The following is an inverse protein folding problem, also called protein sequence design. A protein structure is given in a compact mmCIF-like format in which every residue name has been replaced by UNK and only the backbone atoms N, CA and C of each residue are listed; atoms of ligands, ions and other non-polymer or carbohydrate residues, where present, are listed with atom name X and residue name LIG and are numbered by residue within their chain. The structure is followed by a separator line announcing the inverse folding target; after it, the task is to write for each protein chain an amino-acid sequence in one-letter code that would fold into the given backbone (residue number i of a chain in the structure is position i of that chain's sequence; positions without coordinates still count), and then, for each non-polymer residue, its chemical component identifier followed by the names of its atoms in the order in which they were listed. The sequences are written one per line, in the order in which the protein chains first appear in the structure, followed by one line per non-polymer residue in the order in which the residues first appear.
data_IF_487763419542
#
_entry.id   IF_487763419542
#
_cell.length_a   1.000
_cell.length_b   1.000
_cell.length_c   1.000
_cell.angle_alpha   90.00
_cell.angle_beta   90.00
_cell.angle_gamma   90.00
#
_symmetry.space_group_name_H-M   'P 1'
#
loop_
_entity.id
_entity.type
_entity.pdbx_description
1 polymer ?
#
# COMPACT_ATOMS: atom_id res chain seq x y z
N UNK A 1 16.77 0.48 10.86
CA UNK A 1 16.98 1.91 10.51
C UNK A 1 16.77 1.56 8.59
N UNK A 2 16.74 2.56 8.32
CA UNK A 2 16.35 2.33 6.52
C UNK A 2 16.76 3.38 6.10
N UNK A 3 17.90 4.30 5.16
CA UNK A 3 18.23 5.48 4.65
C UNK A 3 17.48 5.27 2.96
N UNK A 4 16.95 6.66 2.89
CA UNK A 4 16.41 6.80 1.86
C UNK A 4 16.76 7.94 1.10
N UNK A 5 17.17 7.56 -0.69
CA UNK A 5 17.11 8.96 -1.49
C UNK A 5 16.64 8.80 -2.79
N UNK A 6 15.70 9.74 -2.81
CA UNK A 6 15.29 10.18 -3.73
C UNK A 6 15.44 10.93 -4.90
N UNK A 7 14.67 10.61 -5.81
CA UNK A 7 15.05 11.49 -7.18
C UNK A 7 14.33 11.59 -8.20
N UNK A 8 12.83 12.14 -7.28
CA UNK A 8 11.35 12.52 -8.05
C UNK A 8 11.92 12.89 -9.75
N UNK A 9 12.33 12.91 -10.43
CA UNK A 9 12.47 13.59 -11.75
C UNK A 9 11.90 13.30 -13.54
N UNK A 10 11.27 13.69 -14.18
CA UNK A 10 10.75 13.45 -15.24
C UNK A 10 11.88 14.14 -16.36
N UNK A 11 12.71 13.37 -17.37
CA UNK A 11 12.92 14.40 -18.02
C UNK A 11 12.57 14.21 -19.62
N UNK A 12 11.97 14.80 -20.69
CA UNK A 12 11.25 14.60 -21.42
C UNK A 12 12.25 15.35 -22.25
N UNK A 13 12.74 14.54 -23.68
CA UNK A 13 13.36 15.02 -24.73
C UNK A 13 12.47 14.88 -25.81
N UNK A 14 12.62 16.31 -26.83
CA UNK A 14 11.96 16.36 -28.21
C UNK A 14 12.89 15.90 -29.18
N UNK A 15 12.78 15.54 -29.58
CA UNK A 15 14.03 15.27 -31.18
C UNK A 15 12.76 15.45 -32.22
N UNK A 16 13.10 16.25 -33.03
CA UNK A 16 12.47 16.92 -34.19
C UNK A 16 13.09 16.52 -35.24
N UNK A 17 13.16 15.28 -36.09
CA UNK A 17 13.85 14.87 -37.40
C UNK A 17 13.48 16.31 -38.68
N UNK A 18 14.27 17.08 -38.63
CA UNK A 18 13.50 17.59 -40.10
C UNK A 18 14.52 17.17 -41.43
N UNK A 19 14.51 16.84 -42.09
CA UNK A 19 15.24 16.30 -43.45
C UNK A 19 15.61 17.59 -44.33
N UNK A 20 15.14 19.05 -43.85
CA UNK A 20 16.10 19.83 -44.27
C UNK A 20 17.05 20.83 -43.70
N UNK A 21 18.28 20.76 -44.77
CA UNK A 21 19.45 21.92 -43.91
C UNK A 21 19.16 23.22 -43.02
N UNK A 22 18.37 23.04 -41.83
CA UNK A 22 18.10 23.43 -40.69
C UNK A 22 18.29 23.43 -39.20
N UNK A 23 19.54 24.04 -38.92
CA UNK A 23 19.90 23.42 -37.47
C UNK A 23 18.62 23.16 -36.30
N UNK A 24 18.79 21.63 -35.80
CA UNK A 24 17.82 21.06 -34.97
C UNK A 24 17.96 21.61 -33.75
N UNK A 25 17.33 21.99 -33.04
CA UNK A 25 17.06 22.64 -31.50
C UNK A 25 16.23 21.40 -31.13
N UNK A 26 17.74 20.77 -30.15
CA UNK A 26 17.40 19.60 -29.48
C UNK A 26 16.96 20.67 -28.02
N UNK A 27 15.48 20.18 -27.93
CA UNK A 27 15.08 20.96 -26.49
C UNK A 27 14.68 19.69 -25.78
N UNK A 28 15.65 19.47 -24.82
CA UNK A 28 15.70 18.42 -22.83
C UNK A 28 14.94 19.45 -22.22
N UNK A 29 13.53 19.28 -22.19
CA UNK A 29 13.11 19.89 -20.50
C UNK A 29 13.58 18.72 -19.60
N UNK A 30 14.03 19.36 -18.99
CA UNK A 30 14.89 19.66 -17.33
C UNK A 30 13.43 19.86 -16.72
N UNK A 31 12.93 18.63 -15.86
CA UNK A 31 12.09 19.95 -14.60
C UNK A 31 12.63 20.09 -13.57
N UNK A 32 12.96 21.77 -13.53
CA UNK A 32 14.17 22.06 -12.85
C UNK A 32 14.46 22.17 -11.51
N UNK A 33 13.69 21.13 -10.72
CA UNK A 33 13.49 20.49 -9.24
C UNK A 33 14.50 19.25 -9.36
N UNK A 34 15.69 19.07 -9.70
CA UNK A 34 17.13 18.27 -9.54
C UNK A 34 16.78 18.07 -8.09
N UNK A 35 16.06 18.27 -7.48
CA UNK A 35 16.09 18.34 -5.58
C UNK A 35 16.18 16.68 -5.08
N UNK A 36 17.50 16.59 -4.66
CA UNK A 36 17.23 15.13 -4.26
C UNK A 36 16.80 14.69 -2.98
N UNK A 37 15.96 14.12 -2.14
CA UNK A 37 15.20 14.58 -1.11
C UNK A 37 16.05 12.85 -0.45
N UNK A 38 16.58 13.24 0.67
CA UNK A 38 17.15 11.91 1.60
C UNK A 38 16.01 12.04 3.07
N UNK A 39 15.66 11.02 3.03
CA UNK A 39 14.49 10.64 4.42
C UNK A 39 15.42 9.21 5.23
N UNK A 40 15.21 9.51 6.10
CA UNK A 40 16.13 8.17 7.20
C UNK A 40 14.29 7.77 7.89
N UNK A 41 14.49 6.42 7.95
CA UNK A 41 13.16 5.58 8.80
C UNK A 41 13.86 4.47 9.84
N UNK A 42 13.29 4.80 10.53
CA UNK A 42 13.60 4.34 12.26
C UNK A 42 12.39 3.01 12.18
N UNK A 43 12.73 1.82 12.77
CA UNK A 43 11.45 0.77 13.11
C UNK A 43 11.38 0.52 14.32
N UNK A 44 10.90 0.39 15.20
CA UNK A 44 10.54 -1.26 16.50
C UNK A 44 9.68 -1.28 16.20
N UNK A 45 9.48 -2.68 16.59
CA UNK A 45 8.12 -3.52 17.04
C UNK A 45 8.05 -5.02 18.08
N UNK A 46 7.17 -4.94 18.52
CA UNK A 46 6.86 -5.86 19.53
C UNK A 46 5.71 -6.70 19.19
N UNK A 47 5.71 -7.72 19.46
CA UNK A 47 4.27 -8.84 19.25
C UNK A 47 4.37 -10.06 20.51
N UNK A 48 3.26 -10.10 20.69
CA UNK A 48 3.31 -11.30 21.40
C UNK A 48 1.78 -12.06 21.16
N UNK A 49 1.98 -13.21 21.48
CA UNK A 49 0.68 -14.65 21.63
C UNK A 49 -0.03 -14.78 22.63
N UNK A 50 -1.01 -14.31 22.93
CA UNK A 50 -1.84 -14.87 23.99
C UNK A 50 -2.82 -16.19 24.08
N UNK A 51 -2.54 -17.77 25.22
CA UNK A 51 -3.40 -18.08 24.57
C UNK A 51 -4.61 -18.15 26.13
N UNK A 52 -5.67 -18.15 26.05
CA UNK A 52 -6.50 -17.93 26.75
C UNK A 52 -7.35 -18.85 26.70
N UNK A 53 -7.14 -19.83 28.10
CA UNK A 53 -8.11 -21.34 27.69
C UNK A 53 -7.35 -21.74 26.74
N UNK A 54 -8.46 -22.81 26.48
CA UNK A 54 -8.43 -23.70 25.30
C UNK A 54 -8.68 -22.92 23.86
N UNK A 55 -9.94 -22.00 24.18
CA UNK A 55 -10.39 -21.80 22.79
C UNK A 55 -9.81 -20.35 22.11
N UNK A 56 -9.65 -19.38 22.76
CA UNK A 56 -9.12 -18.45 22.61
C UNK A 56 -7.42 -18.08 22.40
N UNK A 57 -7.34 -17.65 21.08
CA UNK A 57 -5.45 -17.18 21.24
C UNK A 57 -5.88 -15.55 20.40
N UNK A 58 -5.08 -14.61 21.02
CA UNK A 58 -4.71 -12.99 21.05
C UNK A 58 -3.35 -13.07 20.36
N UNK A 59 -2.98 -12.65 19.43
CA UNK A 59 -1.61 -12.06 18.33
C UNK A 59 -2.46 -10.42 18.80
N UNK A 60 -0.98 -9.78 19.34
CA UNK A 60 -1.38 -8.31 19.89
C UNK A 60 0.38 -7.72 19.11
N UNK A 61 0.21 -6.77 18.69
CA UNK A 61 1.53 -6.42 17.88
C UNK A 61 1.44 -5.19 17.67
N UNK A 62 2.43 -4.15 17.66
CA UNK A 62 2.42 -3.10 17.98
C UNK A 62 4.07 -2.55 17.64
N UNK A 63 3.73 -1.72 15.96
CA UNK A 63 4.93 -1.27 15.27
C UNK A 63 4.59 0.55 15.77
N UNK A 64 6.38 0.57 15.94
CA UNK A 64 6.58 2.25 15.68
C UNK A 64 7.37 2.29 14.79
N UNK A 65 7.02 3.80 14.08
CA UNK A 65 8.17 4.15 12.93
C UNK A 65 8.07 5.76 13.32
N UNK A 66 9.40 5.98 13.17
CA UNK A 66 9.78 7.31 12.58
C UNK A 66 9.78 7.65 11.22
N UNK A 67 9.63 8.32 10.63
CA UNK A 67 10.12 8.91 9.27
C UNK A 67 10.52 10.27 9.27
N UNK A 68 11.71 10.35 8.91
CA UNK A 68 12.71 12.09 8.93
C UNK A 68 12.85 12.18 7.12
N UNK A 69 12.00 13.70 7.07
CA UNK A 69 12.54 13.91 5.92
C UNK A 69 11.98 15.70 5.35
N UNK A 70 13.01 16.15 5.21
CA UNK A 70 12.66 17.56 4.76
C UNK A 70 12.72 18.13 6.01
N UNK A 71 13.23 18.28 6.79
CA UNK A 71 13.09 18.53 8.25
C UNK A 71 11.47 18.27 8.87
N UNK A 72 11.03 18.01 8.42
CA UNK A 72 9.31 16.78 9.47
C UNK A 72 10.21 15.89 9.63
N UNK A 73 9.42 15.71 10.87
CA UNK A 73 9.45 14.00 11.42
C UNK A 73 7.55 13.50 11.40
N UNK A 74 7.81 11.88 11.12
CA UNK A 74 5.92 11.45 10.88
C UNK A 74 6.39 10.53 11.95
N UNK A 75 6.20 10.28 13.27
CA UNK A 75 5.75 9.33 14.07
C UNK A 75 4.34 8.62 13.72
N UNK A 76 4.61 6.91 14.02
CA UNK A 76 3.43 6.61 13.67
C UNK A 76 3.36 5.35 14.87
N UNK A 77 2.30 4.97 15.73
CA UNK A 77 1.91 3.56 16.28
C UNK A 77 1.00 3.34 15.60
N UNK A 78 1.26 1.77 15.26
CA UNK A 78 0.51 1.08 14.18
C UNK A 78 0.29 -0.63 14.91
N UNK A 79 -1.35 -0.46 16.06
CA UNK A 79 -1.31 -1.67 16.23
C UNK A 79 -1.68 -2.95 15.55
N UNK A 80 -1.45 -3.74 15.29
CA UNK A 80 -2.05 -5.14 14.92
C UNK A 80 -2.65 -5.82 15.80
N UNK A 81 -4.59 -6.35 15.67
CA UNK A 81 -4.60 -7.01 16.78
C UNK A 81 -5.28 -8.21 15.65
N UNK A 82 -5.01 -9.76 16.25
CA UNK A 82 -5.97 -10.53 15.68
C UNK A 82 -6.28 -11.48 17.23
N UNK A 83 -8.00 -12.21 16.87
CA UNK A 83 -8.16 -12.95 17.10
C UNK A 83 -8.53 -13.99 16.68
N UNK A 84 -8.25 -14.91 17.39
CA UNK A 84 -9.03 -16.59 16.60
C UNK A 84 -9.65 -16.86 17.83
N UNK A 85 -11.29 -17.38 18.00
CA UNK A 85 -11.91 -18.22 18.67
C UNK A 85 -12.23 -19.33 18.62
N UNK A 86 -12.09 -20.44 18.96
CA UNK A 86 -12.68 -21.78 18.67
C UNK A 86 -13.87 -21.93 19.10
N UNK A 87 -14.93 -22.09 18.27
CA UNK A 87 -16.67 -21.79 18.98
C UNK A 87 -17.01 -23.33 19.34
N UNK A 88 -16.32 -24.09 18.32
CA UNK A 88 -16.56 -25.92 18.55
C UNK A 88 -15.44 -26.36 17.98
N UNK A 89 -15.42 -27.91 17.97
CA UNK A 89 -14.52 -28.65 17.03
C UNK A 89 -14.13 -28.50 15.47
N UNK A 90 -15.47 -27.69 15.11
CA UNK A 90 -15.49 -27.69 13.40
C UNK A 90 -15.37 -26.38 12.89
N UNK A 91 -15.77 -25.53 14.35
CA UNK A 91 -16.05 -23.84 13.63
C UNK A 91 -15.00 -23.07 14.82
N UNK A 92 -14.09 -22.15 13.59
CA UNK A 92 -13.27 -21.05 14.14
C UNK A 92 -13.98 -20.10 13.53
N UNK A 93 -13.59 -18.91 14.60
CA UNK A 93 -14.14 -17.67 14.02
C UNK A 93 -12.54 -16.69 14.31
N UNK A 94 -12.13 -15.77 13.22
CA UNK A 94 -11.19 -15.25 13.45
C UNK A 94 -12.01 -13.40 12.96
N UNK A 95 -10.82 -12.19 13.80
CA UNK A 95 -11.10 -10.95 13.65
C UNK A 95 -9.90 -10.59 13.64
N UNK A 96 -9.66 -8.90 12.99
CA UNK A 96 -8.29 -8.91 12.75
C UNK A 96 -8.57 -7.39 12.49
N UNK A 97 -7.72 -6.34 13.39
CA UNK A 97 -7.64 -4.85 13.07
C UNK A 97 -6.15 -4.47 12.58
N UNK A 98 -5.67 -3.84 12.11
CA UNK A 98 -4.25 -2.93 11.31
C UNK A 98 -4.51 -1.75 10.96
N UNK A 99 -3.64 -1.12 11.82
CA UNK A 99 -3.43 0.08 11.69
C UNK A 99 -2.32 0.15 10.79
N UNK A 100 -1.86 0.61 9.83
CA UNK A 100 -0.77 1.22 8.86
C UNK A 100 -0.77 2.46 8.17
N UNK A 101 0.61 3.07 8.39
CA UNK A 101 0.88 4.54 7.96
C UNK A 101 2.16 3.65 6.24
N UNK A 102 2.26 4.23 5.39
CA UNK A 102 2.91 4.55 4.45
C UNK A 102 3.87 5.78 3.80
N UNK A 103 5.24 5.79 3.93
CA UNK A 103 6.16 6.76 3.60
C UNK A 103 6.49 7.30 2.01
N UNK A 104 6.46 6.03 1.52
CA UNK A 104 6.80 5.78 -0.24
C UNK A 104 5.86 5.40 -0.61
N UNK A 105 5.24 6.32 -1.56
CA UNK A 105 4.26 6.15 -2.86
C UNK A 105 5.01 5.99 -4.42
N UNK A 106 4.30 5.29 -4.99
CA UNK A 106 4.45 5.19 -6.49
C UNK A 106 3.15 5.83 -7.20
N UNK A 107 3.91 6.27 -7.73
CA UNK A 107 2.86 7.59 -8.92
C UNK A 107 2.96 7.34 -9.85
N UNK A 108 1.64 6.61 -10.53
CA UNK A 108 1.56 5.92 -11.69
C UNK A 108 0.26 7.07 -12.76
N UNK A 109 0.51 7.18 -13.82
CA UNK A 109 -0.84 7.45 -14.35
C UNK A 109 -1.67 6.56 -14.98
N UNK A 110 -1.07 5.52 -15.05
CA UNK A 110 -2.27 4.61 -15.70
C UNK A 110 -1.69 2.80 -15.18
N UNK A 111 -3.05 2.19 -15.86
CA UNK A 111 -2.43 0.77 -15.08
C UNK A 111 -1.37 -0.22 -15.48
N UNK A 112 -0.99 0.51 -16.43
CA UNK A 112 0.50 -0.40 -17.18
C UNK A 112 1.79 0.73 -16.50
N UNK A 113 2.39 0.02 -16.27
CA UNK A 113 4.15 0.51 -15.82
C UNK A 113 4.45 1.66 -16.92
N UNK A 114 4.95 2.84 -16.61
CA UNK A 114 5.35 4.03 -17.65
C UNK A 114 6.58 4.29 -17.03
N UNK A 115 7.72 5.39 -17.95
CA UNK A 115 8.78 5.48 -18.08
C UNK A 115 8.56 7.00 -16.96
N UNK A 116 7.12 7.49 -16.92
CA UNK A 116 6.34 8.72 -15.98
C UNK A 116 6.31 8.11 -14.52
N UNK A 117 6.35 7.31 -14.04
CA UNK A 117 6.08 6.85 -12.85
C UNK A 117 7.43 6.67 -11.87
N UNK A 118 6.38 7.38 -10.76
CA UNK A 118 7.59 8.12 -9.90
C UNK A 118 7.34 7.42 -8.68
N UNK A 119 8.77 7.28 -7.56
CA UNK A 119 8.67 6.41 -6.19
C UNK A 119 9.63 8.11 -5.61
N UNK A 120 8.04 7.93 -4.75
CA UNK A 120 8.21 9.67 -4.37
C UNK A 120 7.72 9.73 -2.89
N UNK A 121 8.47 10.24 -1.80
CA UNK A 121 8.71 10.30 -0.07
C UNK A 121 7.36 10.97 -0.06
N UNK A 122 6.97 10.94 1.29
CA UNK A 122 6.21 12.44 1.80
C UNK A 122 7.01 13.38 2.14
N UNK A 123 6.18 14.81 2.27
CA UNK A 123 7.33 15.43 2.13
C UNK A 123 6.60 16.41 3.29
N UNK A 124 6.83 17.90 3.74
CA UNK A 124 6.21 18.34 4.17
C UNK A 124 4.53 19.23 3.85
N UNK A 125 4.80 18.95 2.46
CA UNK A 125 3.53 18.64 1.91
C UNK A 125 2.31 17.68 1.72
N UNK A 126 3.11 16.65 1.83
CA UNK A 126 2.34 15.37 1.25
C UNK A 126 2.32 14.38 2.81
N UNK A 127 1.34 14.21 3.12
CA UNK A 127 1.27 13.45 4.39
C UNK A 127 1.04 12.19 4.51
N UNK A 128 2.13 11.29 5.56
CA UNK A 128 1.78 9.88 4.88
C UNK A 128 0.39 9.05 4.74
N UNK A 129 0.30 8.33 4.03
CA UNK A 129 -1.05 7.75 3.43
C UNK A 129 -1.24 6.53 5.01
N UNK A 130 -2.53 6.70 5.41
CA UNK A 130 -3.05 6.10 6.42
C UNK A 130 -4.19 4.95 6.25
N UNK A 131 -3.96 3.67 6.98
CA UNK A 131 -4.99 2.85 6.78
C UNK A 131 -5.69 2.54 7.71
N UNK A 132 -6.71 1.89 8.26
CA UNK A 132 -7.36 1.09 9.05
C UNK A 132 -8.31 -0.37 8.23
N UNK A 133 -7.83 -0.99 9.02
CA UNK A 133 -8.25 -2.20 7.98
C UNK A 133 -9.12 -3.15 9.28
N UNK A 134 -9.74 -3.94 8.90
CA UNK A 134 -10.81 -4.24 10.02
C UNK A 134 -11.46 -6.12 9.13
N UNK A 135 -11.28 -7.24 9.96
CA UNK A 135 -11.73 -8.17 8.90
C UNK A 135 -12.34 -9.26 9.92
N UNK A 136 -13.23 -9.79 9.18
CA UNK A 136 -13.67 -11.17 10.26
C UNK A 136 -13.93 -12.32 8.96
N UNK A 137 -13.58 -13.72 10.11
CA UNK A 137 -14.15 -14.73 8.85
C UNK A 137 -14.19 -15.60 10.28
N UNK A 138 -15.22 -16.50 9.18
CA UNK A 138 -15.67 -18.21 9.78
C UNK A 138 -15.25 -18.71 9.34
N UNK A 139 -14.88 -20.26 10.10
CA UNK A 139 -13.79 -20.94 9.08
C UNK A 139 -14.74 -22.31 9.54
N UNK A 140 -15.22 -23.17 8.38
CA UNK A 140 -16.23 -24.56 9.08
C UNK A 140 -15.26 -25.89 8.16
N UNK A 141 -14.77 -26.89 9.27
CA UNK A 141 -13.65 -28.12 8.95
C UNK A 141 -14.81 -29.21 9.07
N UNK A 142 -15.92 -29.65 9.86
CA UNK A 142 -17.17 -30.58 9.90
C UNK A 142 -17.11 -31.33 8.87
N UNK A 143 -16.92 -31.42 7.87
CA UNK A 143 -17.05 -32.55 6.89
C UNK A 143 -15.38 -32.63 6.50
N UNK A 144 -15.49 -34.40 6.70
CA UNK A 144 -14.20 -35.05 6.53
C UNK A 144 -13.36 -34.37 5.46
N UNK A 145 -12.38 -33.85 5.17
CA UNK A 145 -11.76 -33.61 3.88
C UNK A 145 -12.27 -32.60 3.20
N UNK A 146 -12.93 -31.82 3.74
CA UNK A 146 -13.52 -30.36 3.26
C UNK A 146 -12.87 -28.87 4.25
N UNK A 147 -12.33 -28.09 4.06
CA UNK A 147 -12.75 -26.75 4.53
C UNK A 147 -13.16 -25.75 3.78
N UNK A 148 -14.31 -25.04 4.24
CA UNK A 148 -14.62 -23.95 3.96
C UNK A 148 -14.42 -22.52 4.41
N UNK A 149 -14.32 -21.31 4.10
CA UNK A 149 -14.19 -19.94 4.85
C UNK A 149 -14.88 -19.41 3.82
N UNK A 150 -15.49 -18.03 5.03
CA UNK A 150 -16.04 -16.90 4.97
C UNK A 150 -15.54 -15.71 5.09
N UNK A 151 -15.19 -14.83 4.44
CA UNK A 151 -14.20 -13.35 5.45
C UNK A 151 -14.64 -12.65 4.44
N UNK A 152 -15.31 -11.13 5.24
CA UNK A 152 -15.06 -10.14 5.24
C UNK A 152 -14.43 -8.81 5.98
N UNK A 153 -14.20 -8.06 4.95
CA UNK A 153 -13.16 -6.70 5.23
C UNK A 153 -13.22 -5.53 4.28
N UNK A 154 -12.75 -4.90 5.48
CA UNK A 154 -13.30 -3.30 5.65
C UNK A 154 -12.12 -2.25 5.66
N UNK A 155 -11.30 -1.93 4.62
CA UNK A 155 -10.40 -0.54 4.84
C UNK A 155 -10.79 0.77 4.52
N UNK A 156 -10.55 1.74 5.48
CA UNK A 156 -10.53 3.02 5.27
C UNK A 156 -9.20 3.23 5.11
N UNK A 157 -9.10 4.24 3.99
CA UNK A 157 -7.30 4.99 3.56
C UNK A 157 -7.62 6.76 3.62
N UNK A 158 -7.21 7.12 3.90
CA UNK A 158 -6.31 9.17 4.05
C UNK A 158 -5.08 9.22 3.50
N UNK A 159 -5.03 10.05 3.07
CA UNK A 159 -3.92 10.83 2.17
C UNK A 159 -3.87 9.62 1.19
N UNK A 160 -4.38 9.48 0.78
CA UNK A 160 -4.28 8.72 -0.84
C UNK A 160 -3.76 9.29 -1.93
N UNK A 161 -2.64 9.11 -2.43
CA UNK A 161 -1.47 10.09 -3.57
C UNK A 161 -1.87 9.53 -4.88
N UNK A 162 -2.57 10.50 -5.28
CA UNK A 162 -2.69 10.26 -7.05
C UNK A 162 -2.14 11.56 -7.71
N UNK A 163 -2.00 11.62 -8.92
CA UNK A 163 -2.00 12.32 -9.95
C UNK A 163 -3.57 13.19 -10.42
N UNK A 164 -3.31 14.69 -10.62
CA UNK A 164 -3.91 15.52 -10.41
C UNK A 164 -4.84 15.85 -11.78
N UNK A 165 -6.26 15.76 -12.08
CA UNK A 165 -6.59 15.53 -13.24
C UNK A 165 -5.80 16.47 -14.17
N UNK A 166 -5.37 16.11 -15.85
CA UNK A 166 -5.23 16.96 -16.86
C UNK A 166 -3.87 17.14 -16.58
N UNK A 167 -2.87 17.18 -15.50
CA UNK A 167 -1.08 17.34 -15.44
C UNK A 167 -0.98 16.63 -16.68
N UNK A 168 0.14 17.37 -17.35
CA UNK A 168 1.05 17.35 -17.75
C UNK A 168 2.36 17.15 -17.51
N UNK A 169 3.49 16.11 -17.62
CA UNK A 169 4.38 16.60 -17.40
C UNK A 169 5.93 17.23 -18.30
N UNK A 170 5.07 17.11 -19.91
CA UNK A 170 5.43 18.02 -20.91
C UNK A 170 5.52 19.56 -21.03
N UNK A 171 6.99 20.34 -20.77
CA UNK A 171 6.63 21.34 -21.16
C UNK A 171 6.52 22.52 -19.23
N UNK A 172 6.42 21.69 -18.64
CA UNK A 172 5.71 22.24 -16.82
C UNK A 172 7.12 22.17 -15.62
N UNK A 173 7.59 23.58 -15.54
CA UNK A 173 8.75 23.81 -14.85
C UNK A 173 8.79 23.31 -13.44
N UNK A 174 6.91 23.26 -13.07
CA UNK A 174 6.46 22.83 -11.38
C UNK A 174 6.73 21.47 -10.98
N UNK A 175 7.45 21.74 -9.68
CA UNK A 175 7.53 19.99 -9.57
C UNK A 175 6.65 19.80 -8.83
N UNK A 176 7.17 18.18 -8.82
CA UNK A 176 6.05 16.80 -8.64
C UNK A 176 4.70 16.87 -7.51
N UNK A 177 5.38 17.66 -6.73
CA UNK A 177 4.76 18.02 -5.59
C UNK A 177 3.03 18.72 -5.53
N UNK A 178 3.44 19.55 -6.89
CA UNK A 178 2.25 20.46 -7.19
C UNK A 178 1.42 20.05 -8.55
N UNK A 179 1.66 18.39 -8.74
CA UNK A 179 1.01 17.81 -9.79
C UNK A 179 0.23 16.68 -9.07
N UNK A 180 0.40 16.72 -7.64
CA UNK A 180 -0.30 15.68 -7.18
C UNK A 180 -1.22 16.19 -5.93
N UNK A 181 -2.43 15.42 -5.48
CA UNK A 181 -3.10 15.46 -4.69
C UNK A 181 -3.70 14.49 -3.77
N UNK A 182 -3.74 15.19 -2.36
CA UNK A 182 -4.52 13.27 -1.64
C UNK A 182 -5.85 13.60 -1.10
N UNK A 183 -6.19 12.57 -1.49
CA UNK A 183 -7.62 11.73 -1.42
C UNK A 183 -8.00 10.90 -0.08
N UNK A 184 -8.95 10.14 -0.08
CA UNK A 184 -9.56 9.28 0.65
C UNK A 184 -9.74 7.98 -0.21
N UNK A 185 -9.78 6.63 0.29
CA UNK A 185 -10.19 5.58 -0.33
C UNK A 185 -10.47 4.60 0.30
N UNK A 186 -11.55 4.04 0.21
CA UNK A 186 -12.07 2.80 0.94
C UNK A 186 -12.55 1.47 -0.28
N UNK A 187 -12.26 0.32 0.39
CA UNK A 187 -12.12 -0.97 0.05
C UNK A 187 -12.99 -1.68 0.71
N UNK A 188 -13.85 -2.62 0.67
CA UNK A 188 -14.32 -3.62 1.51
C UNK A 188 -14.77 -4.82 0.30
N UNK A 189 -14.81 -6.02 1.31
CA UNK A 189 -15.13 -7.15 -0.13
C UNK A 189 -15.52 -8.66 0.82
N UNK A 190 -16.00 -9.37 0.57
CA UNK A 190 -16.59 -10.89 1.27
C UNK A 190 -15.79 -11.83 0.27
N UNK A 191 -15.01 -12.66 0.89
CA UNK A 191 -14.28 -13.80 0.00
C UNK A 191 -14.79 -15.13 0.48
N UNK A 192 -15.53 -16.37 -0.22
CA UNK A 192 -15.62 -17.24 -0.15
C UNK A 192 -15.09 -18.18 -0.58
N UNK A 193 -14.24 -19.24 0.69
CA UNK A 193 -13.53 -20.69 0.08
C UNK A 193 -14.21 -21.55 0.26
N UNK A 194 -14.07 -22.71 -1.05
CA UNK A 194 -14.14 -23.93 -0.61
C UNK A 194 -12.90 -24.90 -1.10
N UNK A 195 -12.78 -25.43 -0.35
CA UNK A 195 -11.52 -26.86 -0.79
C UNK A 195 -11.45 -28.35 0.26
N UNK A 196 -11.76 -28.86 -0.75
CA UNK A 196 -11.28 -30.15 -0.66
C UNK A 196 -9.70 -30.87 -0.60
N UNK A 197 -9.46 -31.34 1.11
CA UNK A 197 -8.00 -31.89 1.30
C UNK A 197 -7.88 -32.98 1.31
N UNK A 198 -8.56 -33.92 1.07
CA UNK A 198 -8.75 -35.69 1.27
C UNK A 198 -9.27 -35.83 -0.54
N UNK A 199 -8.65 -37.37 -0.31
CA UNK A 199 -9.40 -38.00 -1.18
C UNK A 199 -9.14 -38.29 -2.80
N UNK A 200 -9.29 -39.17 -3.08
CA UNK A 200 -9.28 -39.14 -4.77
C UNK A 200 -8.81 -37.59 -6.06
N UNK A 201 -9.53 -36.63 -5.61
CA UNK A 201 -9.27 -35.65 -6.31
C UNK A 201 -9.27 -34.45 -5.07
N UNK A 202 -8.21 -33.59 -5.40
CA UNK A 202 -8.25 -32.70 -4.07
C UNK A 202 -8.39 -31.03 -4.80
N UNK A 203 -8.65 -30.33 -4.46
CA UNK A 203 -8.71 -28.72 -4.91
C UNK A 203 -9.62 -27.55 -4.38
N UNK A 204 -9.72 -26.64 -4.66
CA UNK A 204 -10.20 -25.93 -4.26
C UNK A 204 -11.15 -24.56 -5.34
N UNK A 205 -12.05 -24.06 -4.53
CA UNK A 205 -13.18 -22.95 -5.18
C UNK A 205 -12.78 -21.60 -4.63
N UNK A 206 -12.69 -20.47 -5.27
CA UNK A 206 -12.76 -18.98 -4.34
C UNK A 206 -13.45 -18.25 -5.04
N UNK A 207 -14.41 -17.82 -4.22
CA UNK A 207 -15.30 -16.55 -5.14
C UNK A 207 -15.26 -15.01 -4.33
N UNK A 208 -14.64 -14.16 -4.95
CA UNK A 208 -14.52 -12.85 -4.11
C UNK A 208 -15.96 -11.87 -4.78
N UNK A 209 -16.32 -10.90 -3.70
CA UNK A 209 -17.20 -9.84 -4.39
C UNK A 209 -16.22 -8.38 -3.68
#
# INVERSE_FOLDING_TARGET
YLFHRFQPDVTTSVISDKTDNRIDRDTTYHNANNSRIHAHEVTAYAEDNFKIGSRLRLNLGLHLSLFHVQDQNYLSLQPRISARYQLNKDITIKASYTKMNQYVHLLSSMPIAMPTDLWVPVTKKIKPMRSHQYALGGYYTGINGWEFSVEGYYKDMRNVLEYKDGVSFFGSSSGWENKVEMGKGRSAGIEFMAQKTAGKTTGWLSYTL
#
